data_IF_939283887607
#
_entry.id   IF_939283887607
#
_cell.length_a   1.000
_cell.length_b   1.000
_cell.length_c   1.000
_cell.angle_alpha   90.00
_cell.angle_beta   90.00
_cell.angle_gamma   90.00
#
_symmetry.space_group_name_H-M   'P 1'
#
loop_
_entity.id
_entity.type
_entity.pdbx_description
1 polymer ?
#
# COMPACT_ATOMS: atom_id res chain seq x y z
N UNK A 1 18.03 5.46 11.37
CA UNK A 1 17.13 4.62 10.98
C UNK A 1 17.30 3.18 11.87
N UNK A 2 16.76 2.65 12.84
CA UNK A 2 16.29 1.61 13.07
C UNK A 2 16.04 0.39 11.85
N UNK A 3 17.17 -0.59 11.57
CA UNK A 3 16.49 -2.01 10.66
C UNK A 3 15.60 -2.59 11.23
N UNK A 4 15.32 -2.23 12.75
CA UNK A 4 14.03 -3.38 12.80
C UNK A 4 12.77 -2.78 12.58
N UNK A 5 12.42 -1.31 12.56
CA UNK A 5 11.36 -0.30 11.70
C UNK A 5 11.32 -0.89 10.71
N UNK A 6 12.39 -0.87 10.10
CA UNK A 6 12.31 -0.99 8.04
C UNK A 6 11.94 -2.23 8.16
N UNK A 7 12.59 -3.64 8.94
CA UNK A 7 11.67 -5.18 8.84
C UNK A 7 10.20 -4.83 9.05
N UNK A 8 9.94 -3.78 10.07
CA UNK A 8 8.58 -4.59 10.48
C UNK A 8 7.47 -3.60 9.05
N UNK A 9 7.91 -2.49 8.82
CA UNK A 9 7.44 -2.15 7.73
C UNK A 9 7.60 -2.77 6.31
N UNK A 10 8.79 -3.74 6.12
CA UNK A 10 8.42 -5.02 5.34
C UNK A 10 7.17 -5.25 5.02
N UNK A 11 7.05 -5.85 6.30
CA UNK A 11 6.17 -7.09 6.65
C UNK A 11 4.89 -6.56 7.02
N UNK A 12 4.36 -5.72 7.20
CA UNK A 12 2.88 -5.17 7.55
C UNK A 12 2.26 -5.61 6.31
N UNK A 13 1.11 -5.74 6.76
CA UNK A 13 -0.23 -5.87 5.41
C UNK A 13 -0.03 -5.27 4.57
N UNK A 14 -0.84 -5.04 3.42
CA UNK A 14 -0.85 -4.08 2.85
C UNK A 14 -2.28 -3.42 2.39
N UNK A 15 -3.22 -4.11 3.24
CA UNK A 15 -4.78 -3.95 3.63
C UNK A 15 -4.65 -2.92 4.66
N UNK A 16 -3.97 -2.73 5.46
CA UNK A 16 -3.64 -2.33 6.84
C UNK A 16 -3.28 -1.03 6.93
N UNK A 17 -1.89 -1.48 5.63
CA UNK A 17 -1.20 0.00 5.18
C UNK A 17 -1.99 0.79 4.43
N UNK A 18 -2.66 0.39 3.65
CA UNK A 18 -4.07 1.66 3.03
C UNK A 18 -5.06 2.04 3.54
N UNK A 19 -5.51 1.03 4.51
CA UNK A 19 -6.59 1.53 5.16
C UNK A 19 -5.91 2.53 6.34
N UNK A 20 -4.98 2.84 6.60
CA UNK A 20 -4.25 3.63 7.61
C UNK A 20 -3.70 5.05 6.76
N UNK A 21 -3.48 4.80 5.59
CA UNK A 21 -2.75 5.88 4.98
C UNK A 21 -3.56 6.33 3.91
N UNK A 22 -4.80 6.06 3.28
CA UNK A 22 -5.56 6.77 2.36
C UNK A 22 -6.63 7.28 2.91
N UNK A 23 -7.02 8.60 1.87
CA UNK A 23 -8.35 9.29 2.43
C UNK A 23 -9.38 8.26 2.33
N UNK A 24 -9.37 7.52 0.84
CA UNK A 24 -10.42 6.54 1.13
C UNK A 24 -9.96 4.81 0.71
N UNK A 25 -10.39 3.81 1.46
CA UNK A 25 -10.00 2.67 0.52
C UNK A 25 -11.22 1.88 0.86
N UNK A 26 -11.57 1.04 -0.19
CA UNK A 26 -12.71 -0.20 -0.01
C UNK A 26 -11.97 -1.24 -1.40
N UNK A 27 -12.87 -2.47 -0.31
CA UNK A 27 -12.58 -3.74 -0.91
C UNK A 27 -13.44 -3.94 -2.02
N UNK A 28 -12.95 -4.56 -3.27
CA UNK A 28 -13.84 -4.91 -4.24
C UNK A 28 -14.34 -6.30 -3.62
N UNK A 29 -15.87 -6.64 -3.43
CA UNK A 29 -16.09 -7.84 -2.99
C UNK A 29 -16.16 -8.75 -4.14
N UNK A 30 -16.59 -8.12 -5.47
CA UNK A 30 -16.64 -8.81 -6.86
C UNK A 30 -15.35 -9.71 -7.55
N UNK A 31 -14.45 -8.92 -6.60
CA UNK A 31 -12.60 -9.55 -7.38
C UNK A 31 -13.06 -11.10 -6.90
N UNK A 32 -12.11 -11.73 -7.85
CA UNK A 32 -12.11 -13.47 -7.46
C UNK A 32 -10.57 -13.62 -8.30
N UNK A 33 -9.71 -13.87 -7.73
CA UNK A 33 -7.93 -13.70 -7.88
C UNK A 33 -8.01 -15.65 -8.18
N UNK A 34 -7.19 -15.16 -9.47
CA UNK A 34 -6.88 -16.05 -10.63
C UNK A 34 -5.21 -16.49 -9.94
N UNK A 35 -4.78 -15.93 -9.67
CA UNK A 35 -3.01 -16.84 -8.97
C UNK A 35 -2.99 -16.96 -7.11
N UNK A 36 -3.53 -15.87 -6.67
CA UNK A 36 -3.33 -16.39 -5.48
C UNK A 36 -4.84 -16.21 -4.74
N UNK A 37 -4.90 -16.92 -3.90
CA UNK A 37 -6.27 -16.63 -2.99
C UNK A 37 -6.38 -15.66 -2.29
N UNK A 38 -4.93 -15.12 -1.75
CA UNK A 38 -4.65 -14.27 -0.57
C UNK A 38 -5.32 -12.76 -0.92
N UNK A 39 -5.00 -12.15 -2.95
CA UNK A 39 -5.28 -11.19 -3.23
C UNK A 39 -6.25 -10.71 -3.25
N UNK A 40 -6.32 -9.74 -2.69
CA UNK A 40 -7.86 -8.86 -3.37
C UNK A 40 -7.51 -7.67 -3.82
N UNK A 41 -8.53 -7.16 -4.46
CA UNK A 41 -8.70 -5.82 -5.65
C UNK A 41 -9.16 -4.60 -4.30
N UNK A 42 -8.30 -3.47 -4.30
CA UNK A 42 -9.06 -2.62 -3.64
C UNK A 42 -8.96 -1.09 -4.19
N UNK A 43 -9.94 -0.44 -3.98
CA UNK A 43 -10.29 1.06 -4.78
C UNK A 43 -9.74 1.87 -3.56
N UNK A 44 -8.92 3.02 -4.21
CA UNK A 44 -7.56 3.58 -3.09
C UNK A 44 -7.99 5.38 -3.76
N UNK A 45 -8.49 6.19 -2.64
CA UNK A 45 -8.09 7.71 -3.12
C UNK A 45 -7.39 7.91 -1.97
N UNK A 46 -5.90 8.88 -2.20
CA UNK A 46 -5.15 9.24 -1.51
C UNK A 46 -4.84 10.98 -2.37
N UNK A 47 -4.65 12.30 -1.97
CA UNK A 47 -4.56 13.30 -2.55
C UNK A 47 -4.71 13.83 -3.21
N UNK A 48 -6.05 13.54 -3.91
CA UNK A 48 -7.01 13.83 -5.10
C UNK A 48 -6.93 12.69 -6.14
N UNK A 49 -5.98 11.63 -5.95
CA UNK A 49 -5.98 10.27 -6.99
C UNK A 49 -6.36 9.32 -6.72
N UNK A 50 -7.00 8.32 -7.57
CA UNK A 50 -7.64 7.35 -7.43
C UNK A 50 -6.33 6.57 -7.96
N UNK A 51 -6.77 5.33 -7.33
CA UNK A 51 -6.00 3.83 -7.66
C UNK A 51 -6.98 2.64 -7.17
N UNK A 52 -6.47 1.61 -8.32
CA UNK A 52 -6.97 0.26 -8.12
C UNK A 52 -6.11 -0.54 -8.14
N UNK A 53 -6.28 -1.29 -6.99
CA UNK A 53 -4.63 -1.67 -6.22
C UNK A 53 -5.11 -3.29 -6.16
N UNK A 54 -3.98 -4.33 -6.48
CA UNK A 54 -4.56 -5.83 -5.76
C UNK A 54 -3.53 -5.75 -4.89
N UNK A 55 -3.93 -6.47 -3.37
CA UNK A 55 -3.07 -6.10 -2.66
C UNK A 55 -2.88 -7.83 -2.51
N UNK A 56 -1.69 -8.52 -2.05
CA UNK A 56 -1.50 -9.41 -1.45
C UNK A 56 -0.44 -9.32 -0.84
N UNK A 57 -1.01 -9.95 1.01
CA UNK A 57 -0.21 -9.58 2.04
C UNK A 57 0.66 -8.29 2.06
N UNK A 58 1.51 -8.17 2.26
CA UNK A 58 2.58 -6.80 2.30
C UNK A 58 2.91 -6.04 0.56
N UNK A 59 2.68 -7.07 -0.40
CA UNK A 59 2.81 -6.78 -1.97
C UNK A 59 1.87 -5.76 -2.10
N UNK A 60 2.07 -5.20 -3.14
CA UNK A 60 0.82 -4.35 -3.76
C UNK A 60 1.22 -4.11 -5.31
N UNK A 61 0.09 -4.25 -6.39
CA UNK A 61 0.25 -4.18 -7.82
C UNK A 61 -0.61 -3.20 -8.07
N UNK A 62 -0.36 -2.05 -9.07
CA UNK A 62 -1.28 -0.91 -9.75
C UNK A 62 -1.30 -1.29 -10.94
N UNK A 63 -2.63 -1.75 -11.13
CA UNK A 63 -3.34 -2.26 -12.07
C UNK A 63 -3.16 -1.40 -13.14
N UNK A 64 -3.55 0.17 -12.86
CA UNK A 64 -3.63 1.41 -14.33
C UNK A 64 -2.27 1.99 -14.71
N UNK A 65 -1.06 1.21 -13.48
CA UNK A 65 0.19 1.88 -13.56
C UNK A 65 0.65 0.76 -13.78
N UNK A 66 0.57 -0.30 -13.92
CA UNK A 66 1.17 -1.48 -14.20
C UNK A 66 2.62 -1.06 -13.28
N UNK A 67 2.53 -1.12 -11.76
CA UNK A 67 3.62 -1.21 -11.34
C UNK A 67 3.69 -1.36 -9.70
N UNK A 68 4.19 -1.88 -9.08
CA UNK A 68 4.13 -2.18 -7.99
C UNK A 68 5.44 -2.75 -6.99
N UNK A 69 5.16 -3.00 -5.89
CA UNK A 69 6.27 -3.23 -4.89
C UNK A 69 5.65 -3.89 -3.62
N UNK A 70 6.55 -3.39 -2.43
CA UNK A 70 6.60 -4.72 -1.36
C UNK A 70 6.33 -3.69 -0.20
N UNK A 71 5.90 -3.84 1.14
CA UNK A 71 6.28 -2.79 2.45
C UNK A 71 5.43 -1.73 2.51
N UNK A 72 5.41 -1.39 3.57
CA UNK A 72 4.64 -0.17 3.65
C UNK A 72 5.59 1.11 3.11
N UNK A 73 6.72 1.18 2.85
CA UNK A 73 7.56 2.53 2.38
C UNK A 73 7.30 2.74 1.09
N UNK A 74 7.25 1.37 -0.09
CA UNK A 74 6.95 1.53 -1.25
C UNK A 74 5.13 1.53 -1.50
N UNK A 75 4.86 1.72 -0.65
CA UNK A 75 2.82 1.66 -0.86
C UNK A 75 3.32 3.42 -0.28
N UNK A 76 3.96 3.45 0.60
CA UNK A 76 3.53 5.41 0.71
C UNK A 76 4.53 6.17 -0.25
N UNK A 77 5.13 5.76 -0.95
CA UNK A 77 5.63 6.07 -1.86
C UNK A 77 5.07 6.16 -3.13
N UNK A 78 4.72 4.86 -3.51
CA UNK A 78 3.55 5.23 -4.86
C UNK A 78 2.26 5.76 -4.68
N UNK A 79 1.25 5.53 -3.49
CA UNK A 79 0.13 6.41 -3.23
C UNK A 79 0.49 7.96 -3.17
N UNK A 80 1.40 8.49 -2.16
CA UNK A 80 1.73 9.72 -1.95
C UNK A 80 2.28 10.19 -2.79
N UNK A 81 3.04 9.67 -4.05
CA UNK A 81 3.82 10.52 -4.65
C UNK A 81 5.02 10.74 -4.15
N UNK A 82 5.78 10.34 -2.81
CA UNK A 82 6.86 10.60 -2.23
C UNK A 82 8.47 10.04 -2.67
N UNK A 83 9.20 11.15 -1.83
CA UNK A 83 10.76 9.82 -2.03
C UNK A 83 10.46 9.31 -0.87
N UNK A 84 11.45 8.22 -0.85
CA UNK A 84 11.92 7.44 0.07
C UNK A 84 11.89 8.26 1.57
N UNK A 85 12.64 9.32 1.46
CA UNK A 85 12.62 9.91 2.95
C UNK A 85 11.56 10.79 3.77
N UNK A 86 10.70 10.95 2.74
CA UNK A 86 8.99 12.04 2.93
C UNK A 86 8.76 10.80 3.01
N UNK A 87 8.49 9.57 2.58
CA UNK A 87 7.60 8.60 2.29
C UNK A 87 7.77 7.60 4.24
N UNK A 88 9.02 7.88 4.70
CA UNK A 88 9.66 7.20 5.54
C UNK A 88 8.97 8.12 6.68
N UNK A 89 8.90 9.45 6.80
CA UNK A 89 8.43 10.29 7.33
C UNK A 89 6.84 10.76 8.08
N UNK A 90 6.04 10.63 6.66
CA UNK A 90 4.52 10.13 7.03
C UNK A 90 4.24 8.47 7.60
N UNK A 91 5.02 7.64 7.27
CA UNK A 91 4.73 6.49 8.59
C UNK A 91 4.66 7.03 9.73
N UNK A 92 6.25 7.51 10.00
CA UNK A 92 6.62 8.05 11.66
C UNK A 92 5.03 8.82 11.93
N UNK A 93 4.85 9.97 11.08
CA UNK A 93 3.54 11.05 11.69
C UNK A 93 2.56 10.12 11.67
N UNK A 94 1.89 9.10 10.89
CA UNK A 94 0.67 8.50 11.14
C UNK A 94 0.96 7.31 11.91
N UNK A 95 1.88 6.96 12.42
CA UNK A 95 2.63 5.56 13.62
C UNK A 95 2.28 4.26 12.84
N UNK A 96 2.10 4.17 12.03
CA UNK A 96 2.45 3.03 11.17
C UNK A 96 3.84 2.56 10.78
#
# INVERSE_FOLDING_TARGET
MDNSILKRWRSLDAVGVVSALADYAKRDPSFSPIKSINTERWHVSMGGRDFELLLTGPKFWDTRESAGGGGAVDLAMHLAGLRFKDAVRLLVERRI
#
